data_IF_980443956490
#
_entry.id   IF_980443956490
#
_cell.length_a   1.000
_cell.length_b   1.000
_cell.length_c   1.000
_cell.angle_alpha   90.00
_cell.angle_beta   90.00
_cell.angle_gamma   90.00
#
_symmetry.space_group_name_H-M   'P 1'
#
loop_
_entity.id
_entity.type
_entity.pdbx_description
1 polymer ?
#
# COMPACT_ATOMS: atom_id res chain seq x y z
N UNK A 1 40.25 -9.96 15.80
CA UNK A 1 38.89 -10.76 16.27
C UNK A 1 37.54 -10.56 15.90
N UNK A 2 37.31 -11.77 15.17
CA UNK A 2 35.42 -11.28 14.81
C UNK A 2 34.88 -11.58 15.64
N UNK A 3 34.49 -11.00 16.41
CA UNK A 3 33.20 -10.98 17.58
C UNK A 3 32.00 -11.60 17.22
N UNK A 4 31.28 -12.88 17.83
CA UNK A 4 29.78 -12.94 17.54
C UNK A 4 28.99 -12.23 18.28
N UNK A 5 27.77 -11.57 17.97
CA UNK A 5 26.77 -11.06 19.17
C UNK A 5 25.39 -11.67 18.70
N UNK A 6 24.64 -11.73 19.70
CA UNK A 6 23.25 -11.87 19.46
C UNK A 6 22.13 -10.61 19.58
N UNK A 7 21.61 -10.66 18.46
CA UNK A 7 20.64 -8.96 18.23
C UNK A 7 19.10 -9.59 17.95
N UNK A 8 18.38 -8.49 18.32
CA UNK A 8 17.39 -8.53 17.89
C UNK A 8 16.92 -7.68 16.22
N UNK A 9 16.82 -8.50 15.41
CA UNK A 9 16.73 -7.85 14.65
C UNK A 9 15.39 -6.77 14.14
N UNK A 10 14.32 -7.01 14.78
CA UNK A 10 13.58 -6.47 15.07
C UNK A 10 13.42 -4.94 15.36
N UNK A 11 14.08 -5.03 16.54
CA UNK A 11 14.82 -3.53 17.41
C UNK A 11 15.92 -2.36 16.29
N UNK A 12 16.94 -3.63 16.10
CA UNK A 12 17.57 -3.17 15.04
C UNK A 12 16.97 -1.93 13.82
N UNK A 13 15.97 -2.71 12.97
CA UNK A 13 15.15 -2.30 12.12
C UNK A 13 14.18 -0.79 12.32
N UNK A 14 13.75 -1.16 13.82
CA UNK A 14 12.62 0.09 14.16
C UNK A 14 13.93 1.37 14.54
N UNK A 15 15.32 1.05 14.91
CA UNK A 15 15.75 2.34 15.19
C UNK A 15 16.54 2.73 13.74
N UNK A 16 16.73 1.94 12.85
CA UNK A 16 17.28 2.40 11.51
C UNK A 16 15.70 3.36 10.66
N UNK A 17 14.57 2.78 11.07
CA UNK A 17 13.51 3.51 10.51
C UNK A 17 13.40 4.95 11.10
N UNK A 18 13.47 5.20 12.77
CA UNK A 18 13.24 5.87 13.26
C UNK A 18 14.32 6.71 13.22
N UNK A 19 15.68 6.48 13.57
CA UNK A 19 17.01 6.99 13.06
C UNK A 19 16.82 8.19 12.38
N UNK A 20 16.52 9.11 12.90
CA UNK A 20 16.22 10.29 11.59
C UNK A 20 16.49 11.67 13.23
N UNK A 21 16.31 13.35 11.86
CA UNK A 21 17.15 14.49 12.45
C UNK A 21 16.64 14.32 14.09
N UNK A 22 15.45 13.91 14.64
CA UNK A 22 15.27 13.81 16.23
C UNK A 22 16.10 13.08 16.97
N UNK A 23 15.85 11.77 16.66
CA UNK A 23 16.70 10.69 17.42
C UNK A 23 18.04 9.68 16.44
N UNK A 24 19.39 9.71 16.95
CA UNK A 24 19.97 8.68 16.44
C UNK A 24 20.26 7.35 17.17
N UNK A 25 20.77 6.35 16.72
CA UNK A 25 21.08 5.44 17.29
C UNK A 25 22.05 4.26 17.38
N UNK A 26 22.17 3.99 18.03
CA UNK A 26 23.82 2.92 18.13
C UNK A 26 23.61 1.78 18.82
N UNK A 27 24.36 0.61 18.36
CA UNK A 27 24.31 -0.57 19.15
C UNK A 27 25.93 -1.30 19.71
N UNK A 28 25.23 -1.17 20.89
CA UNK A 28 26.08 -1.52 21.70
C UNK A 28 26.48 -2.79 21.40
N UNK A 29 28.00 -3.23 21.20
CA UNK A 29 28.32 -4.19 20.70
C UNK A 29 28.66 -5.88 21.59
N UNK A 30 28.73 -4.72 23.36
CA UNK A 30 29.00 -6.11 24.21
C UNK A 30 27.16 -6.51 24.57
N UNK A 31 26.41 -5.99 24.41
CA UNK A 31 25.02 -6.16 25.04
C UNK A 31 23.91 -6.84 24.03
N UNK A 32 24.48 -6.36 22.56
CA UNK A 32 23.20 -6.25 21.29
C UNK A 32 22.11 -5.66 21.52
N UNK A 33 22.10 -4.53 21.92
CA UNK A 33 20.50 -3.79 22.15
C UNK A 33 21.30 -2.46 21.54
N UNK A 34 20.22 -1.59 20.92
CA UNK A 34 20.24 -0.24 20.19
C UNK A 34 19.81 0.61 21.81
N UNK A 35 20.54 1.80 21.35
CA UNK A 35 20.67 3.19 22.11
C UNK A 35 20.22 4.19 21.63
N UNK A 36 19.13 4.76 22.01
CA UNK A 36 18.44 6.03 21.52
C UNK A 36 19.51 7.20 21.95
N UNK A 37 19.85 8.04 21.35
CA UNK A 37 20.51 9.60 21.49
C UNK A 37 19.60 10.13 20.47
N UNK A 38 19.55 11.77 21.55
CA UNK A 38 19.08 13.03 21.09
C UNK A 38 19.85 13.22 19.85
N UNK A 39 19.52 13.51 18.91
CA UNK A 39 19.48 13.53 17.37
C UNK A 39 19.52 15.46 16.87
N UNK A 40 20.12 15.90 16.57
CA UNK A 40 20.33 17.46 15.76
C UNK A 40 18.87 18.19 15.71
N UNK A 41 17.70 17.76 15.72
CA UNK A 41 16.39 18.44 15.69
C UNK A 41 15.66 17.93 16.98
N UNK A 42 16.22 17.23 17.92
CA UNK A 42 15.85 16.97 19.45
C UNK A 42 15.95 18.46 20.09
N UNK A 43 14.78 18.84 20.49
CA UNK A 43 14.17 20.03 21.38
C UNK A 43 13.70 20.05 22.53
N UNK A 44 13.75 18.85 23.09
CA UNK A 44 12.95 18.34 24.11
C UNK A 44 14.22 18.71 25.49
N UNK A 45 13.93 18.43 26.50
CA UNK A 45 14.76 18.42 27.80
C UNK A 45 15.44 17.07 27.81
N UNK A 46 16.79 16.76 27.88
CA UNK A 46 17.12 15.76 28.35
C UNK A 46 16.48 14.81 29.42
N UNK A 47 16.30 13.68 29.71
CA UNK A 47 15.62 13.39 30.89
C UNK A 47 16.91 12.63 31.45
N UNK A 48 17.13 12.09 33.11
CA UNK A 48 18.12 11.43 33.65
C UNK A 48 18.54 9.96 32.70
N UNK A 49 17.53 9.71 32.02
CA UNK A 49 17.84 7.97 31.29
C UNK A 49 18.55 8.61 30.08
N UNK A 50 18.21 9.46 29.21
CA UNK A 50 18.84 9.74 28.07
C UNK A 50 20.33 10.60 28.38
N UNK A 51 20.69 11.22 29.76
CA UNK A 51 21.85 11.67 30.12
C UNK A 51 22.60 10.31 30.13
N UNK A 52 22.10 9.71 30.88
CA UNK A 52 23.23 8.49 31.49
C UNK A 52 23.35 7.41 30.26
N UNK A 53 22.11 7.55 29.03
CA UNK A 53 23.01 7.40 27.72
C UNK A 53 23.76 7.53 26.91
N UNK A 54 23.93 9.08 27.18
CA UNK A 54 24.55 9.74 26.47
C UNK A 54 25.94 9.68 26.97
N UNK A 55 26.48 9.59 28.42
CA UNK A 55 27.26 9.60 29.19
C UNK A 55 28.05 8.05 29.32
N UNK A 56 27.65 6.91 28.90
CA UNK A 56 27.79 5.93 28.22
C UNK A 56 28.58 5.40 27.01
N UNK A 57 27.79 6.70 26.02
CA UNK A 57 28.26 6.18 24.94
C UNK A 57 29.99 7.18 24.83
N UNK A 58 29.70 8.49 24.97
CA UNK A 58 31.02 8.88 25.24
C UNK A 58 31.96 8.74 26.16
N UNK A 59 31.90 8.32 27.27
CA UNK A 59 33.14 7.26 28.26
C UNK A 59 33.48 6.24 27.47
N UNK A 60 32.94 5.26 27.02
CA UNK A 60 33.09 4.37 26.06
C UNK A 60 34.08 3.99 25.40
N UNK A 61 35.15 3.06 25.74
CA UNK A 61 36.19 2.69 24.40
C UNK A 61 35.90 2.64 22.91
N UNK A 62 36.60 3.30 21.93
CA UNK A 62 36.38 3.70 20.61
C UNK A 62 36.01 1.66 20.27
N UNK A 63 34.89 1.84 18.98
CA UNK A 63 34.95 0.38 19.01
C UNK A 63 33.46 0.15 19.76
N UNK A 64 32.89 -0.18 20.92
CA UNK A 64 32.20 -0.47 21.87
C UNK A 64 30.75 -0.12 20.75
N UNK A 65 30.52 0.96 20.65
CA UNK A 65 29.19 1.69 19.86
C UNK A 65 29.66 1.15 18.35
N UNK A 66 28.40 1.27 17.42
CA UNK A 66 28.24 1.44 16.23
C UNK A 66 27.46 1.94 16.01
N UNK A 67 27.34 3.45 14.97
CA UNK A 67 26.12 4.18 14.54
C UNK A 67 25.22 3.35 13.45
N UNK A 68 24.56 3.44 13.66
CA UNK A 68 23.59 2.89 12.35
C UNK A 68 22.64 4.35 11.86
N UNK A 69 23.05 4.53 10.37
CA UNK A 69 22.48 5.26 9.41
C UNK A 69 21.97 4.71 8.53
N UNK A 70 20.33 5.13 8.64
CA UNK A 70 19.32 4.36 7.40
C UNK A 70 19.94 4.89 6.61
N UNK A 71 20.58 5.59 6.03
CA UNK A 71 20.75 5.38 4.40
C UNK A 71 21.92 4.77 3.75
N UNK A 72 22.55 3.91 4.50
CA UNK A 72 23.75 2.87 4.15
C UNK A 72 22.50 1.39 4.21
N UNK A 73 20.95 1.51 4.96
CA UNK A 73 20.40 0.05 4.86
C UNK A 73 19.29 0.11 3.98
N UNK A 74 19.48 1.18 2.76
CA UNK A 74 18.44 1.29 2.28
C UNK A 74 18.08 0.16 0.81
N UNK A 75 17.45 -0.55 0.09
CA UNK A 75 17.64 -1.38 -1.04
C UNK A 75 18.23 -0.42 -2.21
N UNK A 76 18.98 -1.05 -2.71
CA UNK A 76 19.47 -0.40 -4.31
C UNK A 76 18.85 -0.69 -4.99
N UNK A 77 19.34 -0.11 -6.27
CA UNK A 77 18.98 -0.49 -7.96
C UNK A 77 18.99 -1.65 -8.09
N UNK A 78 19.77 -2.25 -8.34
CA UNK A 78 20.04 -3.84 -8.33
C UNK A 78 19.78 -4.64 -7.45
N UNK A 79 19.11 -4.29 -6.32
CA UNK A 79 18.04 -5.00 -4.93
C UNK A 79 16.89 -4.50 -6.34
N UNK A 80 15.95 -4.06 -6.48
CA UNK A 80 15.20 -3.30 -7.10
C UNK A 80 15.20 -4.00 -8.26
N UNK A 81 15.81 -4.34 -9.43
CA UNK A 81 16.31 -5.18 -10.83
C UNK A 81 16.00 -6.75 -10.07
N UNK A 82 16.94 -7.24 -8.96
CA UNK A 82 16.54 -8.37 -8.70
C UNK A 82 15.49 -8.98 -7.88
N UNK A 83 14.30 -8.09 -7.61
CA UNK A 83 12.82 -8.24 -7.34
C UNK A 83 12.27 -8.41 -8.61
N UNK A 84 12.57 -7.55 -9.44
CA UNK A 84 11.47 -7.73 -10.86
C UNK A 84 11.79 -8.75 -11.36
N UNK A 85 13.02 -9.83 -11.18
CA UNK A 85 13.28 -10.63 -12.23
C UNK A 85 12.68 -12.08 -11.95
N UNK A 86 12.23 -11.29 -10.16
CA UNK A 86 11.79 -12.52 -9.64
C UNK A 86 9.73 -12.30 -10.12
N UNK A 87 9.52 -11.59 -11.09
CA UNK A 87 8.20 -11.40 -11.35
C UNK A 87 7.76 -12.32 -12.27
N UNK A 88 6.74 -13.22 -12.00
CA UNK A 88 6.09 -13.96 -13.06
C UNK A 88 5.35 -12.96 -13.96
N UNK A 89 4.61 -12.18 -13.58
CA UNK A 89 3.67 -11.51 -14.68
C UNK A 89 4.63 -10.70 -15.59
N UNK A 90 4.47 -10.71 -17.13
CA UNK A 90 5.87 -10.58 -17.92
C UNK A 90 5.40 -9.30 -18.10
N UNK A 91 4.62 -8.70 -18.81
CA UNK A 91 3.59 -7.30 -18.64
C UNK A 91 4.05 -6.42 -17.71
N UNK A 92 3.94 -7.02 -16.33
CA UNK A 92 4.03 -5.95 -15.32
C UNK A 92 5.57 -6.34 -15.14
N UNK A 93 6.48 -7.19 -15.35
CA UNK A 93 7.53 -6.61 -15.12
C UNK A 93 8.38 -6.10 -16.30
N UNK A 94 8.17 -6.34 -17.37
CA UNK A 94 8.48 -4.73 -18.46
C UNK A 94 7.79 -3.40 -17.72
N UNK A 95 7.07 -3.31 -17.25
CA UNK A 95 6.50 -2.20 -17.27
C UNK A 95 7.39 -1.64 -15.65
N UNK A 96 7.61 -2.37 -14.52
CA UNK A 96 8.72 -2.00 -13.80
C UNK A 96 9.99 -2.00 -14.15
N UNK A 97 10.38 -2.61 -15.57
CA UNK A 97 11.92 -2.41 -15.72
C UNK A 97 12.24 -1.25 -16.02
N UNK A 98 10.87 -0.77 -17.39
CA UNK A 98 11.06 0.51 -17.87
C UNK A 98 10.78 1.74 -16.66
N UNK A 99 10.04 1.43 -15.85
CA UNK A 99 10.23 2.58 -15.10
C UNK A 99 11.32 3.02 -14.11
N UNK A 100 11.82 1.61 -14.09
CA UNK A 100 13.23 1.73 -12.75
C UNK A 100 14.08 2.25 -13.76
N UNK A 101 14.03 2.17 -15.41
CA UNK A 101 15.35 2.83 -16.10
C UNK A 101 15.54 4.22 -16.55
N UNK A 102 14.41 4.95 -15.86
CA UNK A 102 14.02 6.43 -15.65
C UNK A 102 15.29 7.11 -15.25
N UNK A 103 16.25 7.82 -16.08
CA UNK A 103 17.23 8.66 -15.66
C UNK A 103 17.48 10.05 -14.48
N UNK A 104 15.73 9.88 -13.72
CA UNK A 104 15.90 10.62 -12.78
C UNK A 104 14.56 10.18 -12.33
N UNK A 105 14.64 9.77 -10.90
CA UNK A 105 12.89 9.43 -10.61
C UNK A 105 12.83 7.65 -10.47
N UNK A 106 13.59 7.16 -10.90
CA UNK A 106 13.72 5.43 -11.65
C UNK A 106 12.69 5.09 -10.08
N UNK A 107 13.31 4.79 -9.27
CA UNK A 107 12.99 4.25 -7.96
C UNK A 107 11.07 4.77 -7.79
N UNK A 108 11.19 6.12 -7.74
CA UNK A 108 9.61 6.84 -7.51
C UNK A 108 8.84 5.92 -8.45
N UNK A 109 8.93 5.93 -9.74
CA UNK A 109 8.07 5.38 -10.69
C UNK A 109 8.32 3.90 -10.40
N UNK A 110 9.26 3.39 -10.03
CA UNK A 110 9.38 1.63 -10.08
C UNK A 110 8.00 1.39 -8.57
N UNK A 111 7.86 2.27 -7.49
CA UNK A 111 7.38 2.39 -6.53
C UNK A 111 5.99 2.70 -7.17
N UNK A 112 5.66 3.44 -7.65
CA UNK A 112 4.11 4.01 -8.42
C UNK A 112 3.63 2.52 -9.26
N UNK A 113 4.52 1.95 -10.45
CA UNK A 113 4.15 0.76 -10.71
C UNK A 113 3.25 -0.06 -9.71
N UNK A 114 4.64 -0.44 -8.62
CA UNK A 114 4.21 -1.20 -7.86
C UNK A 114 2.89 -1.22 -6.86
N UNK A 115 2.46 -0.06 -6.75
CA UNK A 115 0.96 0.31 -6.04
C UNK A 115 0.20 -0.32 -6.92
N UNK A 116 -0.03 -0.56 -8.23
CA UNK A 116 -0.76 -1.19 -9.14
C UNK A 116 -1.34 -2.49 -8.65
N UNK A 117 -0.52 -3.16 -8.37
CA UNK A 117 -0.22 -4.96 -7.81
C UNK A 117 -0.09 -4.96 -6.50
N UNK A 118 -1.29 -4.73 -5.82
CA UNK A 118 -0.67 -5.35 -4.00
C UNK A 118 -0.32 -6.18 -3.71
N UNK A 119 -0.62 -7.42 -4.67
CA UNK A 119 0.15 -8.69 -4.37
C UNK A 119 1.60 -8.73 -4.06
N UNK A 120 2.55 -8.29 -5.66
CA UNK A 120 3.40 -7.57 -5.75
C UNK A 120 4.41 -6.69 -4.75
N UNK A 121 3.10 -5.63 -4.09
CA UNK A 121 3.65 -4.68 -3.47
C UNK A 121 3.69 -5.24 -2.07
N UNK A 122 3.12 -5.84 -1.69
CA UNK A 122 3.13 -6.99 -0.17
C UNK A 122 4.61 -7.79 -0.13
N UNK A 123 4.84 -8.42 -1.88
CA UNK A 123 5.91 -8.87 -1.69
C UNK A 123 7.26 -8.38 -2.17
N UNK A 124 7.34 -7.25 -2.28
CA UNK A 124 8.22 -6.12 -2.46
C UNK A 124 8.79 -5.65 -1.14
N UNK A 125 7.85 -5.19 -0.02
CA UNK A 125 7.77 -4.78 1.17
C UNK A 125 8.58 -5.83 2.10
N UNK A 126 8.20 -7.42 1.76
CA UNK A 126 8.63 -7.92 2.43
C UNK A 126 10.24 -8.20 1.95
N UNK A 127 10.33 -8.35 0.68
CA UNK A 127 11.65 -8.72 0.43
C UNK A 127 12.78 -7.08 0.60
N UNK A 128 12.16 -6.19 0.57
CA UNK A 128 12.83 -4.77 0.96
C UNK A 128 13.35 -5.27 2.43
N UNK A 129 12.53 -5.48 3.52
CA UNK A 129 12.85 -5.94 4.96
C UNK A 129 13.88 -6.98 5.01
N UNK A 130 13.92 -8.19 3.81
CA UNK A 130 15.16 -9.09 3.81
C UNK A 130 16.25 -8.63 3.58
N UNK A 131 15.82 -7.78 2.49
CA UNK A 131 17.47 -6.86 2.17
C UNK A 131 18.32 -5.84 2.97
N UNK A 132 17.23 -5.42 3.38
CA UNK A 132 17.60 -4.42 5.10
C UNK A 132 18.16 -5.49 5.83
N UNK A 133 17.67 -6.61 6.85
CA UNK A 133 18.62 -7.11 7.38
C UNK A 133 20.38 -8.15 6.68
N UNK A 134 19.98 -8.15 5.34
CA UNK A 134 21.40 -8.37 4.50
C UNK A 134 22.64 -7.70 4.98
N UNK A 135 21.91 -6.52 4.12
CA UNK A 135 22.49 -5.23 4.44
C UNK A 135 23.14 -4.75 5.97
N UNK A 136 22.38 -4.28 6.97
CA UNK A 136 22.52 -4.82 8.66
C UNK A 136 23.89 -6.02 8.56
N UNK A 137 23.38 -6.96 8.05
CA UNK A 137 24.37 -8.15 8.33
C UNK A 137 25.77 -7.48 8.01
N UNK A 138 26.03 -7.61 6.54
CA UNK A 138 26.68 -7.18 5.83
C UNK A 138 27.96 -6.36 6.53
N UNK A 139 27.21 -4.88 6.52
CA UNK A 139 27.29 -3.90 7.56
C UNK A 139 28.45 -4.27 8.89
N UNK A 140 27.65 -4.54 10.06
CA UNK A 140 28.29 -5.08 11.08
C UNK A 140 29.50 -6.00 10.74
N UNK A 141 29.50 -7.39 10.40
CA UNK A 141 30.52 -8.03 9.26
C UNK A 141 31.95 -7.38 9.37
N UNK A 142 31.46 -6.05 7.87
CA UNK A 142 32.71 -5.16 7.66
C UNK A 142 33.53 -4.33 9.29
N UNK A 143 32.84 -4.11 10.30
CA UNK A 143 32.88 -3.87 11.30
C UNK A 143 33.63 -4.90 12.04
N UNK A 144 33.53 -5.78 11.87
CA UNK A 144 34.30 -7.59 12.56
C UNK A 144 33.17 -7.89 13.48
N UNK A 145 31.97 -7.93 13.45
CA UNK A 145 30.77 -8.28 14.32
C UNK A 145 30.47 -9.35 13.70
N UNK A 146 29.85 -10.85 13.56
CA UNK A 146 29.27 -11.25 13.25
C UNK A 146 27.83 -11.42 14.23
N UNK A 147 26.30 -11.67 13.46
CA UNK A 147 25.43 -11.40 14.35
C UNK A 147 24.58 -12.93 14.32
N UNK A 148 24.03 -13.29 15.20
CA UNK A 148 23.21 -14.32 14.94
C UNK A 148 21.83 -13.86 15.22
N UNK A 149 20.80 -13.92 14.60
CA UNK A 149 19.35 -13.49 14.25
C UNK A 149 18.39 -14.48 14.47
N UNK A 150 17.07 -14.05 14.43
CA UNK A 150 16.02 -14.82 13.80
C UNK A 150 15.86 -14.89 12.51
N UNK A 151 15.79 -15.33 11.55
CA UNK A 151 15.91 -14.98 9.88
C UNK A 151 14.17 -14.99 10.01
N UNK A 152 14.17 -13.64 9.05
CA UNK A 152 12.70 -13.11 8.13
C UNK A 152 12.43 -14.68 8.09
N UNK A 153 10.91 -14.98 8.24
CA UNK A 153 10.59 -16.22 7.66
C UNK A 153 10.05 -16.04 6.06
N UNK A 154 9.66 -17.55 5.42
CA UNK A 154 9.59 -17.20 3.83
C UNK A 154 8.63 -15.80 3.81
N UNK A 155 8.39 -15.51 2.90
CA UNK A 155 7.19 -14.32 2.39
C UNK A 155 5.99 -15.39 2.17
N UNK A 156 4.82 -15.25 2.84
CA UNK A 156 3.34 -16.27 2.61
C UNK A 156 2.50 -14.77 2.09
N UNK A 157 2.07 -15.58 0.52
CA UNK A 157 1.06 -14.82 -0.16
C UNK A 157 0.04 -14.37 0.49
N UNK A 158 -0.60 -12.98 1.56
CA UNK A 158 -1.94 -12.83 1.89
C UNK A 158 -3.01 -13.48 0.58
N UNK A 159 -3.26 -14.85 0.51
CA UNK A 159 -4.34 -15.32 0.44
C UNK A 159 -5.78 -14.49 0.46
N UNK A 160 -6.25 -13.54 -0.10
CA UNK A 160 -7.37 -13.25 -0.17
C UNK A 160 -7.98 -13.55 -0.56
N UNK A 161 -9.39 -14.38 -0.08
CA UNK A 161 -10.22 -15.38 -0.59
C UNK A 161 -11.48 -13.89 -1.63
N UNK A 162 -11.03 -14.23 -3.07
CA UNK A 162 -11.45 -13.74 -4.20
C UNK A 162 -12.70 -13.64 -3.62
N UNK A 163 -13.66 -14.73 -3.26
CA UNK A 163 -15.00 -14.92 -3.01
C UNK A 163 -15.39 -13.95 -1.64
N UNK A 164 -14.56 -13.60 -0.58
CA UNK A 164 -15.23 -12.34 -0.02
C UNK A 164 -15.10 -10.97 -0.05
N UNK A 165 -14.21 -10.75 -1.16
CA UNK A 165 -14.15 -9.52 -1.90
C UNK A 165 -15.81 -9.58 -2.84
N UNK A 166 -15.86 -10.68 -3.41
CA UNK A 166 -16.74 -10.71 -4.30
C UNK A 166 -18.10 -10.62 -3.28
N UNK A 167 -18.45 -11.07 -2.19
CA UNK A 167 -19.54 -11.10 -1.15
C UNK A 167 -19.40 -9.39 -0.88
N UNK A 168 -18.58 -8.83 -0.58
CA UNK A 168 -19.00 -7.23 -0.35
C UNK A 168 -18.97 -6.70 -1.67
N UNK A 169 -18.65 -6.96 -2.68
CA UNK A 169 -19.54 -5.85 -4.21
C UNK A 169 -20.91 -6.66 -4.24
N UNK A 170 -20.85 -7.83 -4.35
CA UNK A 170 -22.62 -8.27 -4.50
C UNK A 170 -23.27 -7.48 -2.87
N UNK A 171 -23.04 -7.56 -1.77
CA UNK A 171 -23.67 -6.90 -0.99
C UNK A 171 -23.76 -5.48 -1.48
N UNK A 172 -22.91 -4.41 -1.90
CA UNK A 172 -22.77 -3.16 -2.33
C UNK A 172 -24.26 -3.32 -3.32
N UNK A 173 -23.79 -4.10 -4.32
CA UNK A 173 -24.60 -4.06 -5.26
C UNK A 173 -26.18 -3.99 -4.92
N UNK A 174 -26.66 -4.95 -4.39
CA UNK A 174 -28.14 -5.24 -3.48
C UNK A 174 -28.59 -3.83 -2.74
N UNK A 175 -28.10 -3.13 -2.21
CA UNK A 175 -28.14 -2.08 -1.88
C UNK A 175 -28.14 -0.88 -2.56
N UNK A 176 -27.14 -0.74 -3.36
CA UNK A 176 -27.09 0.69 -4.35
C UNK A 176 -28.09 0.85 -5.48
N UNK A 177 -28.52 -0.55 -5.84
CA UNK A 177 -29.88 -0.81 -6.88
C UNK A 177 -31.00 -0.11 -6.38
N UNK A 178 -31.32 0.18 -5.14
CA UNK A 178 -32.54 0.79 -4.65
C UNK A 178 -31.92 1.86 -3.96
N UNK A 179 -31.04 2.81 -4.58
CA UNK A 179 -31.16 4.09 -4.62
C UNK A 179 -31.32 4.77 -5.28
N UNK A 180 -32.42 5.48 -5.29
CA UNK A 180 -32.83 6.75 -6.48
C UNK A 180 -31.57 7.16 -6.98
N UNK A 181 -32.09 7.61 -8.19
CA UNK A 181 -30.79 8.22 -9.40
C UNK A 181 -29.63 7.37 -9.50
N UNK A 182 -29.61 6.15 -9.28
CA UNK A 182 -28.43 4.91 -9.71
C UNK A 182 -29.18 4.67 -11.16
N UNK A 183 -28.50 4.35 -12.03
CA UNK A 183 -28.80 4.19 -13.52
C UNK A 183 -28.21 2.74 -13.70
N UNK A 184 -27.24 2.73 -13.58
CA UNK A 184 -26.16 1.71 -13.99
C UNK A 184 -25.35 1.02 -12.67
N UNK A 185 -24.94 -0.27 -12.64
CA UNK A 185 -23.89 -0.45 -12.06
C UNK A 185 -22.98 -1.43 -12.69
N UNK A 186 -21.73 -1.63 -12.42
CA UNK A 186 -20.69 -1.99 -12.89
C UNK A 186 -19.77 -2.75 -12.36
N UNK A 187 -19.19 -3.82 -12.51
CA UNK A 187 -17.63 -4.09 -12.03
C UNK A 187 -16.73 -4.02 -12.79
N UNK A 188 -15.80 -3.58 -12.45
CA UNK A 188 -14.69 -2.98 -13.20
C UNK A 188 -12.85 -3.77 -12.31
N UNK A 189 -12.08 -3.76 -12.74
CA UNK A 189 -10.83 -3.70 -11.98
C UNK A 189 -10.62 -5.31 -11.95
N UNK A 190 -9.63 -5.55 -11.03
CA UNK A 190 -8.70 -7.02 -11.51
C UNK A 190 -10.07 -8.27 -10.80
N UNK A 191 -11.40 -7.66 -9.95
CA UNK A 191 -12.01 -8.92 -9.61
C UNK A 191 -12.81 -9.08 -11.29
N UNK A 192 -13.04 -8.21 -12.23
CA UNK A 192 -13.33 -8.47 -13.73
C UNK A 192 -12.40 -9.24 -14.17
N UNK A 193 -11.61 -9.76 -13.58
CA UNK A 193 -10.29 -10.47 -14.74
C UNK A 193 -9.93 -11.78 -14.09
N UNK A 194 -9.03 -12.76 -14.63
CA UNK A 194 -8.49 -14.19 -14.18
C UNK A 194 -7.35 -13.92 -12.94
N UNK A 195 -7.08 -13.07 -12.34
CA UNK A 195 -6.28 -12.29 -11.66
C UNK A 195 -6.55 -13.21 -10.16
N UNK A 196 -5.52 -14.24 -10.38
CA UNK A 196 -5.56 -14.83 -8.95
C UNK A 196 -5.80 -14.13 -7.53
N UNK A 197 -5.30 -13.37 -7.64
CA UNK A 197 -4.98 -12.41 -6.46
C UNK A 197 -5.62 -10.99 -6.98
N UNK A 198 -6.59 -10.49 -6.87
CA UNK A 198 -7.58 -9.35 -6.89
C UNK A 198 -6.78 -8.24 -5.86
N UNK A 199 -6.79 -7.00 -6.44
CA UNK A 199 -6.31 -5.97 -6.01
C UNK A 199 -7.32 -5.47 -4.62
N UNK A 200 -8.74 -5.58 -4.93
CA UNK A 200 -9.79 -5.07 -4.19
C UNK A 200 -11.05 -4.79 -5.04
N UNK A 201 -12.15 -4.06 -4.20
CA UNK A 201 -12.96 -3.88 -5.52
C UNK A 201 -13.57 -2.66 -6.22
N UNK A 202 -13.23 -2.97 -7.23
CA UNK A 202 -13.63 -1.81 -7.82
C UNK A 202 -14.95 -1.82 -8.60
N UNK A 203 -15.78 -0.47 -8.34
CA UNK A 203 -17.12 -0.74 -9.24
C UNK A 203 -17.58 0.45 -9.63
N UNK A 204 -17.75 0.48 -11.12
CA UNK A 204 -18.57 1.48 -11.56
C UNK A 204 -20.04 1.71 -11.32
N UNK A 205 -20.45 2.96 -10.98
CA UNK A 205 -22.20 3.45 -10.38
C UNK A 205 -22.50 4.76 -11.61
N UNK A 206 -22.85 4.62 -12.48
CA UNK A 206 -23.70 5.52 -13.27
C UNK A 206 -24.78 6.48 -12.72
N UNK A 207 -25.01 7.49 -12.26
CA UNK A 207 -25.56 8.26 -11.48
C UNK A 207 -26.47 9.30 -12.90
N UNK A 208 -27.52 9.21 -12.52
CA UNK A 208 -28.80 10.15 -13.45
C UNK A 208 -28.95 11.76 -12.08
N UNK A 209 -28.55 11.77 -11.44
CA UNK A 209 -28.74 12.96 -10.67
C UNK A 209 -27.80 12.69 -9.43
N UNK A 210 -27.43 14.00 -8.90
CA UNK A 210 -26.06 14.35 -8.34
C UNK A 210 -26.35 13.87 -6.86
N UNK A 211 -28.17 13.98 -5.86
CA UNK A 211 -28.48 13.66 -5.09
C UNK A 211 -28.50 12.25 -4.31
N UNK A 212 -27.85 10.75 -5.90
CA UNK A 212 -27.68 10.19 -5.00
C UNK A 212 -26.55 10.02 -4.55
N UNK A 213 -25.31 10.70 -4.77
CA UNK A 213 -23.78 10.51 -4.47
C UNK A 213 -23.67 10.37 -2.98
N UNK A 214 -24.66 10.94 -1.87
CA UNK A 214 -24.24 10.84 -0.60
C UNK A 214 -24.57 9.34 -0.05
N UNK A 215 -26.04 8.94 -0.23
CA UNK A 215 -26.53 7.29 -0.38
C UNK A 215 -25.21 6.24 -1.23
N UNK A 216 -24.89 7.02 -2.28
CA UNK A 216 -23.78 5.64 -3.00
C UNK A 216 -22.15 5.58 -2.17
N UNK A 217 -22.37 7.00 -1.41
CA UNK A 217 -20.92 6.82 -0.61
C UNK A 217 -21.30 6.19 0.51
N UNK A 218 -22.22 6.48 1.02
CA UNK A 218 -22.73 5.60 2.43
C UNK A 218 -22.78 3.99 2.16
N UNK A 219 -22.96 3.77 1.47
CA UNK A 219 -22.82 2.21 1.13
C UNK A 219 -21.56 2.10 0.47
N UNK A 220 -20.35 2.81 -0.29
CA UNK A 220 -19.45 2.80 -0.44
C UNK A 220 -18.41 2.74 0.69
N UNK A 221 -18.74 3.57 1.83
CA UNK A 221 -17.84 3.23 2.97
C UNK A 221 -17.99 2.17 3.40
N UNK A 222 -19.13 1.31 3.94
CA UNK A 222 -19.56 0.11 4.17
C UNK A 222 -18.99 -1.11 3.87
N UNK A 223 -18.41 -0.99 1.87
CA UNK A 223 -17.84 -2.00 1.11
C UNK A 223 -16.20 -1.69 1.54
N UNK A 224 -15.91 -0.30 1.78
CA UNK A 224 -14.59 -0.04 2.45
C UNK A 224 -14.27 -0.74 3.47
N UNK A 225 -15.04 -0.47 3.81
CA UNK A 225 -14.50 -1.16 5.48
C UNK A 225 -14.09 -2.64 5.61
N UNK A 226 -15.50 -3.23 4.44
CA UNK A 226 -15.49 -4.60 4.40
C UNK A 226 -13.94 -4.75 3.96
N UNK A 227 -13.84 -4.25 2.64
CA UNK A 227 -12.38 -4.49 2.44
C UNK A 227 -11.30 -4.16 3.21
N UNK A 228 -11.35 -3.66 4.01
CA UNK A 228 -10.30 -3.11 5.10
C UNK A 228 -10.02 -4.36 5.88
N UNK A 229 -10.79 -5.10 6.09
CA UNK A 229 -10.76 -6.02 7.18
C UNK A 229 -9.69 -6.99 6.46
N UNK A 230 -9.66 -7.43 5.46
CA UNK A 230 -8.67 -8.34 4.35
C UNK A 230 -7.50 -7.45 3.86
N UNK A 231 -7.49 -6.24 4.32
CA UNK A 231 -6.10 -5.34 4.13
C UNK A 231 -6.32 -5.22 2.47
N UNK A 232 -7.32 -4.87 1.85
CA UNK A 232 -8.15 -4.58 0.60
C UNK A 232 -8.68 -3.23 0.25
N UNK A 233 -8.50 -2.63 -0.74
CA UNK A 233 -9.26 -1.46 -0.90
C UNK A 233 -10.73 -1.77 -1.88
N UNK A 234 -11.14 -1.03 -1.34
CA UNK A 234 -12.45 -1.02 -2.53
C UNK A 234 -12.72 0.97 -3.47
N UNK A 235 -12.63 0.97 -4.35
CA UNK A 235 -13.19 1.76 -4.87
C UNK A 235 -14.69 2.05 -5.40
N UNK A 236 -15.46 3.18 -5.58
CA UNK A 236 -16.67 3.11 -5.89
C UNK A 236 -16.53 4.21 -7.26
N UNK A 237 -16.69 4.25 -8.17
CA UNK A 237 -16.05 5.22 -9.51
C UNK A 237 -17.97 5.93 -9.69
N UNK A 238 -18.09 7.13 -9.84
CA UNK A 238 -19.22 8.15 -10.47
C UNK A 238 -19.00 8.43 -12.12
N UNK A 239 -19.94 7.65 -12.49
CA UNK A 239 -20.26 8.19 -13.75
C UNK A 239 -21.39 8.59 -13.89
N UNK A 240 -21.73 9.89 -14.81
CA UNK A 240 -23.30 10.59 -15.17
C UNK A 240 -23.37 9.94 -16.03
N UNK A 241 -24.93 10.04 -16.62
CA UNK A 241 -25.95 9.04 -17.69
C UNK A 241 -25.15 9.77 -18.99
N UNK A 242 -24.44 10.71 -19.42
CA UNK A 242 -23.51 11.02 -20.58
C UNK A 242 -22.39 10.02 -20.63
N UNK A 243 -22.07 9.47 -19.59
CA UNK A 243 -20.65 8.86 -19.76
C UNK A 243 -19.42 9.88 -19.73
N UNK A 244 -20.15 10.91 -19.15
CA UNK A 244 -18.77 11.67 -18.08
C UNK A 244 -18.32 11.29 -16.93
N UNK A 245 -16.76 11.07 -16.72
CA UNK A 245 -16.28 10.81 -15.05
C UNK A 245 -16.53 11.74 -14.21
N UNK A 246 -16.91 11.62 -12.83
CA UNK A 246 -17.30 12.78 -12.03
C UNK A 246 -16.51 12.56 -10.88
N UNK A 247 -15.89 11.43 -10.68
CA UNK A 247 -14.99 11.36 -9.75
C UNK A 247 -15.20 9.63 -8.80
N UNK A 248 -14.67 9.58 -7.78
CA UNK A 248 -15.17 8.50 -6.67
C UNK A 248 -16.06 8.97 -5.36
N UNK A 249 -16.68 7.66 -4.80
CA UNK A 249 -17.21 8.17 -3.63
C UNK A 249 -16.20 9.27 -2.57
N UNK A 250 -16.77 9.42 -1.33
CA UNK A 250 -15.65 10.25 -0.90
C UNK A 250 -15.96 9.20 0.61
N UNK A 251 -14.39 8.58 1.26
CA UNK A 251 -13.91 7.85 2.31
C UNK A 251 -14.48 8.37 3.37
N UNK A 252 -14.77 9.67 3.76
CA UNK A 252 -15.25 10.23 4.85
C UNK A 252 -16.60 10.44 4.76
N UNK A 253 -16.70 9.85 6.26
CA UNK A 253 -18.30 10.32 6.36
C UNK A 253 -18.58 11.77 6.81
N UNK A 254 -17.95 12.45 7.18
CA UNK A 254 -17.86 13.90 7.44
C UNK A 254 -17.04 14.55 6.48
N UNK A 255 -17.64 15.46 5.61
CA UNK A 255 -17.24 15.95 4.36
C UNK A 255 -17.35 17.29 4.51
N UNK A 256 -16.62 18.21 4.53
CA UNK A 256 -16.62 19.75 4.11
C UNK A 256 -15.20 20.80 4.20
N UNK A 257 -15.21 21.68 3.32
CA UNK A 257 -14.28 22.72 3.38
C UNK A 257 -13.12 22.55 4.69
N UNK A 258 -11.77 22.07 4.61
CA UNK A 258 -11.02 22.38 5.90
C UNK A 258 -11.14 21.01 6.71
N UNK A 259 -11.93 20.27 6.59
CA UNK A 259 -11.91 19.42 7.80
C UNK A 259 -11.15 18.28 7.70
N UNK A 260 -10.33 18.36 6.34
CA UNK A 260 -9.20 17.26 6.02
C UNK A 260 -8.68 17.67 5.43
N UNK A 261 -7.17 18.60 5.95
CA UNK A 261 -5.41 18.99 5.77
C UNK A 261 -5.36 17.81 4.24
N UNK A 262 -5.34 16.63 4.03
CA UNK A 262 -4.67 16.03 3.14
C UNK A 262 -5.52 15.78 2.07
N UNK A 263 -6.98 15.65 2.02
CA UNK A 263 -7.72 16.22 0.74
C UNK A 263 -7.45 16.67 -0.16
N UNK A 264 -7.60 15.30 -1.14
CA UNK A 264 -6.75 16.05 -3.08
C UNK A 264 -8.25 15.92 -3.72
N UNK A 265 -9.42 15.68 -3.00
CA UNK A 265 -10.96 16.34 -3.82
C UNK A 265 -10.40 18.15 -4.23
N UNK A 266 -11.00 18.20 -5.86
CA UNK A 266 -11.07 19.55 -6.11
C UNK A 266 -11.71 20.69 -5.57
N UNK A 267 -13.19 19.40 -5.36
CA UNK A 267 -14.56 20.08 -4.28
C UNK A 267 -14.76 19.18 -2.77
N UNK A 268 -14.77 19.89 -2.43
CA UNK A 268 -15.43 19.00 -0.88
C UNK A 268 -16.76 19.26 -0.40
N UNK A 269 -17.56 18.89 0.02
CA UNK A 269 -19.17 18.83 0.35
C UNK A 269 -19.48 17.98 -1.03
N UNK A 270 -20.96 17.61 -1.07
CA UNK A 270 -21.64 16.58 -1.43
C UNK A 270 -21.03 15.15 -1.67
N UNK A 271 -19.84 14.62 -0.87
CA UNK A 271 -19.48 13.38 -0.87
C UNK A 271 -19.81 12.66 -1.98
N UNK A 272 -18.14 13.60 -3.23
CA UNK A 272 -17.60 13.43 -4.24
C UNK A 272 -16.62 13.78 -4.12
N UNK A 273 -15.68 12.32 -4.30
CA UNK A 273 -14.20 12.56 -4.35
C UNK A 273 -13.86 12.70 -5.88
N UNK A 274 -13.84 13.97 -6.39
CA UNK A 274 -13.36 14.64 -7.41
C UNK A 274 -11.78 15.24 -7.71
N UNK A 275 -11.13 14.27 -7.48
CA UNK A 275 -9.45 13.89 -7.66
C UNK A 275 -8.91 13.81 -8.98
N UNK A 276 -9.92 14.27 -9.97
CA UNK A 276 -9.54 13.99 -11.84
C UNK A 276 -8.33 13.73 -12.21
N UNK A 277 -7.27 15.00 -11.43
CA UNK A 277 -6.02 14.78 -11.51
C UNK A 277 -5.12 14.16 -11.44
N UNK A 278 -5.98 13.11 -10.45
CA UNK A 278 -4.79 11.76 -10.35
C UNK A 278 -5.71 10.45 -10.93
N UNK A 279 -7.29 10.61 -11.00
CA UNK A 279 -7.41 9.36 -11.18
C UNK A 279 -8.65 9.78 -12.32
N UNK A 280 -8.57 8.80 -13.10
CA UNK A 280 -9.63 9.04 -14.52
C UNK A 280 -9.66 8.02 -15.08
N UNK A 281 -11.24 7.45 -14.75
CA UNK A 281 -11.35 6.57 -15.78
C UNK A 281 -11.63 6.82 -17.25
N UNK A 282 -10.77 5.52 -18.66
CA UNK A 282 -11.52 6.26 -19.46
C UNK A 282 -12.80 5.78 -20.53
N UNK A 283 -13.15 6.85 -21.09
CA UNK A 283 -14.46 6.91 -21.59
C UNK A 283 -14.47 5.39 -21.81
N UNK A 284 -14.28 5.26 -22.84
CA UNK A 284 -14.07 3.30 -23.05
C UNK A 284 -14.96 2.75 -22.38
N UNK A 285 -13.94 2.44 -20.92
CA UNK A 285 -14.33 1.87 -19.90
C UNK A 285 -15.58 1.90 -19.25
N UNK A 286 -15.83 3.97 -19.45
CA UNK A 286 -16.92 3.97 -18.81
C UNK A 286 -18.35 3.12 -19.53
N UNK A 287 -18.42 3.42 -21.01
CA UNK A 287 -18.92 3.09 -21.95
C UNK A 287 -19.47 1.53 -22.27
N UNK A 288 -18.00 0.74 -22.34
CA UNK A 288 -18.05 -0.58 -22.24
C UNK A 288 -17.29 -1.43 -21.04
N UNK A 289 -17.99 -1.51 -19.86
CA UNK A 289 -17.04 -2.06 -18.49
C UNK A 289 -17.33 -3.36 -18.50
N UNK A 290 -16.17 -4.03 -18.19
CA UNK A 290 -16.31 -5.61 -18.63
C UNK A 290 -17.52 -6.31 -18.06
N UNK A 291 -18.43 -6.09 -16.80
CA UNK A 291 -19.33 -6.92 -16.12
C UNK A 291 -20.35 -5.84 -15.96
N UNK A 292 -21.65 -5.38 -16.48
CA UNK A 292 -22.57 -4.40 -16.38
C UNK A 292 -23.38 -6.00 -15.28
N UNK A 293 -23.66 -5.25 -13.97
CA UNK A 293 -24.87 -6.25 -12.81
C UNK A 293 -26.11 -5.30 -13.06
N UNK A 294 -26.30 -4.14 -13.63
CA UNK A 294 -27.37 -3.75 -13.10
C UNK A 294 -27.61 -2.38 -13.89
N UNK A 295 -28.88 -2.18 -14.60
CA UNK A 295 -30.28 -2.90 -14.37
C UNK A 295 -30.08 -4.23 -14.93
N UNK A 296 -29.49 -4.51 -16.33
CA UNK A 296 -29.60 -5.36 -16.56
C UNK A 296 -28.04 -6.40 -16.93
N UNK A 297 -27.97 -7.37 -16.43
CA UNK A 297 -26.65 -8.03 -16.83
C UNK A 297 -25.67 -7.82 -18.01
N UNK A 298 -24.90 -7.51 -18.48
CA UNK A 298 -24.25 -7.45 -19.70
C UNK A 298 -22.50 -7.71 -19.60
N UNK A 299 -22.32 -8.96 -20.09
CA UNK A 299 -20.74 -9.36 -19.67
C UNK A 299 -20.08 -9.26 -21.48
N UNK A 300 -18.98 -7.75 -20.75
CA UNK A 300 -18.20 -7.75 -22.54
C UNK A 300 -16.77 -8.11 -22.43
N UNK A 301 -16.08 -8.82 -21.35
CA UNK A 301 -14.93 -9.33 -21.45
C UNK A 301 -14.79 -11.16 -21.34
N UNK A 302 -13.58 -11.58 -20.94
CA UNK A 302 -13.62 -12.88 -20.20
C UNK A 302 -13.88 -12.47 -19.07
N UNK A 303 -14.87 -12.76 -18.57
CA UNK A 303 -14.94 -12.71 -17.16
C UNK A 303 -15.48 -13.49 -16.55
N UNK A 304 -14.45 -14.00 -15.09
CA UNK A 304 -14.13 -15.35 -14.34
C UNK A 304 -15.58 -16.03 -13.81
N UNK A 305 -15.49 -17.29 -14.11
CA UNK A 305 -16.82 -18.03 -13.87
C UNK A 305 -17.37 -17.65 -12.22
N UNK A 306 -16.56 -17.66 -11.42
CA UNK A 306 -16.84 -17.57 -9.94
C UNK A 306 -17.25 -16.04 -9.50
N UNK A 307 -16.81 -15.19 -10.44
CA UNK A 307 -17.16 -14.01 -10.60
C UNK A 307 -18.93 -13.54 -10.91
N UNK A 308 -19.48 -14.62 -12.35
CA UNK A 308 -20.17 -14.54 -12.91
C UNK A 308 -21.25 -15.10 -11.80
N UNK A 309 -20.81 -16.41 -10.95
CA UNK A 309 -21.96 -17.27 -9.99
C UNK A 309 -22.07 -16.32 -8.51
N UNK A 310 -21.14 -15.37 -8.67
CA UNK A 310 -21.35 -14.33 -6.89
C UNK A 310 -22.61 -13.72 -7.45
N UNK A 311 -22.50 -13.31 -8.78
CA UNK A 311 -24.10 -12.60 -8.72
C UNK A 311 -25.20 -12.92 -9.58
N UNK A 312 -25.19 -14.22 -9.20
CA UNK A 312 -26.06 -15.19 -9.96
C UNK A 312 -26.23 -15.15 -11.24
N UNK A 313 -25.28 -15.36 -11.69
CA UNK A 313 -24.79 -15.18 -13.60
C UNK A 313 -24.80 -16.45 -13.88
N UNK A 314 -25.59 -16.99 -14.23
CA UNK A 314 -25.33 -18.59 -15.16
C UNK A 314 -24.68 -18.43 -16.18
N UNK A 315 -23.52 -18.98 -16.30
CA UNK A 315 -22.94 -19.41 -18.02
C UNK A 315 -24.22 -20.20 -18.82
#
# INVERSE_FOLDING_TARGET
MTKTLRVDMNELEEAIELGRDVFHYVLDTESGKCIALPGDAYDEEVDEEMQAAIEMVEEAPPGRFVSLDPEEFRPSIDDARRFIDAVSDEEFRYRLRDALALRRGGFRAFRDVLQEELGELDRWRHFEQQVRRENIVAFLAEAGINVLYEPLPPYQPRLVERQQLLEGAVTFVERAKHIRGVARIALIGSLATPKPQPNGVDLLVTIAAKEAVPAVAAAARKLSGHAQTMNRGANVFLADASGTYLGRTCPWRECGPGIRSRCQAQHCGGHLYDDLHIVKLPKQLIAAPPLVIWPSVVVHDDVPADTLQAFGIVS
#
